data_IF_605198167355
#
_entry.id   IF_605198167355
#
_cell.length_a   1.000
_cell.length_b   1.000
_cell.length_c   1.000
_cell.angle_alpha   90.00
_cell.angle_beta   90.00
_cell.angle_gamma   90.00
#
_symmetry.space_group_name_H-M   'P 1'
#
loop_
_entity.id
_entity.type
_entity.pdbx_description
1 polymer ?
#
# COMPACT_ATOMS: atom_id res chain seq x y z
N UNK A 1 -19.86 -14.58 -11.44
CA UNK A 1 -19.84 -14.95 -9.78
C UNK A 1 -18.81 -14.08 -9.52
N UNK A 2 -19.24 -12.66 -8.66
CA UNK A 2 -17.52 -11.94 -8.26
C UNK A 2 -16.71 -12.99 -7.55
N UNK A 3 -15.91 -13.50 -7.32
CA UNK A 3 -14.98 -14.22 -6.55
C UNK A 3 -13.80 -13.50 -5.77
N UNK A 4 -14.58 -13.53 -4.26
CA UNK A 4 -13.93 -12.58 -3.48
C UNK A 4 -12.42 -12.78 -3.15
N UNK A 5 -11.53 -11.63 -2.90
CA UNK A 5 -10.38 -11.31 -3.02
C UNK A 5 -9.68 -12.75 -1.59
N UNK A 6 -9.05 -13.25 -1.85
CA UNK A 6 -8.36 -14.09 -0.59
C UNK A 6 -8.00 -12.93 0.57
N UNK A 7 -8.59 -13.28 1.40
CA UNK A 7 -8.15 -12.24 2.49
C UNK A 7 -8.95 -13.46 4.56
N UNK A 8 -8.28 -12.77 5.43
CA UNK A 8 -7.71 -13.64 6.65
C UNK A 8 -9.04 -12.67 7.81
N UNK A 9 -9.39 -13.52 8.91
CA UNK A 9 -9.88 -12.68 9.66
C UNK A 9 -10.13 -14.02 10.95
N UNK A 10 -9.07 -13.60 12.04
CA UNK A 10 -8.84 -14.41 13.47
C UNK A 10 -10.19 -13.69 14.41
N UNK A 11 -10.52 -14.42 15.29
CA UNK A 11 -11.05 -14.29 16.93
C UNK A 11 -10.62 -14.88 17.86
N UNK A 12 -10.27 -14.80 18.69
CA UNK A 12 -9.70 -15.63 19.85
C UNK A 12 -11.37 -15.66 20.90
N UNK A 13 -11.25 -16.43 21.66
CA UNK A 13 -11.73 -16.42 23.17
C UNK A 13 -11.03 -14.94 23.44
N UNK A 14 -11.32 -14.66 24.99
CA UNK A 14 -11.06 -13.91 25.78
C UNK A 14 -9.55 -14.10 26.19
N UNK A 15 -8.68 -13.29 26.24
CA UNK A 15 -7.11 -14.18 26.58
C UNK A 15 -7.12 -14.27 28.09
N UNK A 16 -5.90 -14.26 28.22
CA UNK A 16 -5.70 -14.13 29.43
C UNK A 16 -5.71 -13.27 30.20
N UNK A 17 -6.03 -12.78 31.45
CA UNK A 17 -6.61 -11.62 32.23
C UNK A 17 -5.55 -10.83 32.63
N UNK A 18 -3.95 -11.23 32.62
CA UNK A 18 -3.00 -10.68 32.47
C UNK A 18 -2.55 -9.66 31.45
N UNK A 19 -3.43 -9.55 30.16
CA UNK A 19 -3.04 -9.47 28.92
C UNK A 19 -4.60 -8.96 28.69
N UNK A 20 -5.48 -8.87 29.54
CA UNK A 20 -7.17 -8.09 29.11
C UNK A 20 -8.17 -7.84 30.07
N UNK A 21 -7.16 -7.06 31.46
CA UNK A 21 -7.93 -6.07 32.44
C UNK A 21 -7.94 -4.68 32.03
N UNK A 22 -7.79 -4.65 30.59
CA UNK A 22 -8.24 -3.04 29.95
C UNK A 22 -7.50 -2.15 31.00
N UNK A 23 -6.71 -2.19 31.27
CA UNK A 23 -5.81 -1.41 32.26
C UNK A 23 -4.32 -0.61 31.15
N UNK A 24 -3.66 -0.11 31.16
CA UNK A 24 -2.11 0.95 30.24
C UNK A 24 -1.66 -0.34 30.45
N UNK A 25 -1.32 -0.86 31.48
CA UNK A 25 -0.21 -1.90 32.01
C UNK A 25 -0.50 -3.34 30.72
N UNK A 26 -1.80 -3.83 31.15
CA UNK A 26 -2.46 -5.07 30.15
C UNK A 26 -2.06 -4.95 28.91
N UNK A 27 -2.91 -3.57 28.56
CA UNK A 27 -1.99 -3.11 26.66
C UNK A 27 -0.97 -2.71 26.23
N UNK A 28 -0.16 -2.84 27.14
CA UNK A 28 1.56 -2.56 27.16
C UNK A 28 1.92 -3.83 27.34
N UNK A 29 1.48 -4.85 28.24
CA UNK A 29 2.46 -6.24 27.92
C UNK A 29 1.56 -7.01 26.73
N UNK A 30 0.42 -6.64 26.18
CA UNK A 30 0.22 -7.08 25.20
C UNK A 30 0.72 -6.84 23.79
N UNK A 31 1.36 -5.69 23.62
CA UNK A 31 1.85 -5.00 22.96
C UNK A 31 3.06 -5.51 22.41
N UNK A 32 3.78 -5.22 23.32
CA UNK A 32 5.18 -6.40 24.13
C UNK A 32 5.07 -7.87 23.76
N UNK A 33 3.98 -8.55 24.09
CA UNK A 33 4.07 -9.93 23.45
C UNK A 33 3.89 -10.37 21.78
N UNK A 34 2.98 -9.16 21.70
CA UNK A 34 2.82 -8.96 20.19
C UNK A 34 4.39 -8.83 19.49
N UNK A 35 4.81 -7.67 19.96
CA UNK A 35 6.26 -7.51 19.40
C UNK A 35 7.02 -8.24 19.61
N UNK A 36 7.02 -9.03 20.98
CA UNK A 36 8.32 -10.31 20.89
C UNK A 36 8.10 -11.14 19.93
N UNK A 37 6.95 -11.93 19.88
CA UNK A 37 6.20 -13.22 18.98
C UNK A 37 7.04 -12.67 17.63
N UNK A 38 5.95 -11.51 16.85
CA UNK A 38 6.89 -10.77 15.03
C UNK A 38 8.46 -11.01 15.40
N UNK A 39 9.14 -10.63 16.13
CA UNK A 39 10.62 -10.17 16.44
C UNK A 39 11.25 -11.90 16.46
N UNK A 40 11.02 -12.69 17.50
CA UNK A 40 11.28 -13.95 17.70
C UNK A 40 11.19 -14.66 16.30
N UNK A 41 9.93 -15.50 16.39
CA UNK A 41 9.47 -16.56 15.64
C UNK A 41 9.04 -15.95 13.93
N UNK A 42 9.45 -14.69 13.59
CA UNK A 42 9.33 -13.81 11.99
C UNK A 42 10.15 -13.38 11.69
N UNK A 43 11.15 -12.78 12.56
CA UNK A 43 12.08 -11.97 12.25
C UNK A 43 12.85 -11.80 10.86
N UNK A 44 12.91 -12.83 9.79
CA UNK A 44 13.29 -13.24 8.76
C UNK A 44 12.62 -12.48 7.63
N UNK A 45 11.11 -12.07 8.36
CA UNK A 45 10.00 -11.87 7.17
C UNK A 45 9.63 -10.49 7.88
N UNK A 46 9.51 -9.81 9.02
CA UNK A 46 9.11 -9.23 9.56
C UNK A 46 9.49 -7.67 9.44
N UNK A 47 9.07 -7.08 8.08
CA UNK A 47 9.52 -6.02 7.49
C UNK A 47 9.46 -4.54 8.70
N UNK A 48 8.67 -4.64 9.53
CA UNK A 48 8.41 -3.56 10.67
C UNK A 48 7.14 -3.77 11.04
N UNK A 49 7.14 -3.71 12.76
CA UNK A 49 5.82 -3.50 13.55
C UNK A 49 5.72 -2.14 14.06
N UNK A 50 4.43 -1.66 13.93
CA UNK A 50 4.17 -0.45 14.67
C UNK A 50 2.95 -0.30 15.12
N UNK A 51 2.42 0.77 16.11
CA UNK A 51 0.91 1.11 16.67
C UNK A 51 0.42 1.80 15.34
N UNK A 52 -0.93 1.27 15.35
CA UNK A 52 -1.75 1.52 13.98
C UNK A 52 -2.37 2.97 14.33
N UNK A 53 -1.90 3.87 13.24
CA UNK A 53 -2.67 5.36 13.27
C UNK A 53 -4.18 5.12 13.53
N UNK A 54 -4.99 5.88 14.45
CA UNK A 54 -6.23 6.39 14.38
C UNK A 54 -6.16 7.80 13.34
N UNK A 55 -8.02 7.75 13.13
CA UNK A 55 -7.86 8.94 11.92
C UNK A 55 -7.38 10.45 12.04
N UNK A 56 -6.81 10.87 13.62
CA UNK A 56 -6.51 11.93 13.76
C UNK A 56 -4.64 11.60 14.19
N UNK A 57 -3.87 10.93 13.38
CA UNK A 57 -2.69 10.46 13.72
C UNK A 57 -1.90 10.01 15.26
N UNK A 58 -3.16 9.98 16.05
CA UNK A 58 -2.52 9.23 17.27
C UNK A 58 -2.55 7.42 17.58
N UNK A 59 -1.77 6.89 18.19
CA UNK A 59 -1.52 5.72 18.29
C UNK A 59 -2.80 5.26 18.55
N UNK A 60 -3.40 4.54 17.81
CA UNK A 60 -4.49 3.70 18.19
C UNK A 60 -4.21 2.49 19.30
N UNK A 61 -4.42 2.73 20.34
CA UNK A 61 -4.13 1.56 21.68
C UNK A 61 -4.68 0.79 21.28
N UNK A 62 -4.43 -0.71 21.80
CA UNK A 62 -4.82 -2.24 21.30
C UNK A 62 -5.02 -2.56 20.00
N UNK A 63 -4.03 -1.29 18.96
CA UNK A 63 -3.73 -2.30 17.82
C UNK A 63 -2.86 -1.64 17.19
N UNK A 64 -2.00 -2.77 17.01
CA UNK A 64 -0.73 -2.88 16.12
C UNK A 64 -0.96 -3.47 14.65
N UNK A 65 -0.21 -2.79 13.83
CA UNK A 65 0.27 -3.64 12.51
C UNK A 65 1.44 -3.74 12.41
N UNK A 66 1.74 -5.26 11.44
CA UNK A 66 2.74 -5.98 11.73
C UNK A 66 3.00 -6.29 9.90
N UNK A 67 3.71 -5.93 9.52
CA UNK A 67 4.38 -5.92 8.10
C UNK A 67 5.51 -7.16 8.06
N UNK A 68 4.76 -7.91 6.62
CA UNK A 68 5.72 -9.51 6.66
C UNK A 68 5.96 -9.81 5.41
N UNK A 69 5.84 -8.93 4.83
CA UNK A 69 5.92 -8.97 3.24
C UNK A 69 5.50 -7.49 2.50
N UNK A 70 6.23 -7.23 1.64
CA UNK A 70 6.52 -5.60 0.92
C UNK A 70 5.03 -5.73 -0.17
N UNK A 71 4.38 -6.87 -0.81
CA UNK A 71 3.61 -6.50 -1.42
C UNK A 71 1.94 -6.95 -0.66
N UNK A 72 2.19 -7.03 0.43
CA UNK A 72 0.73 -7.59 1.73
C UNK A 72 0.34 -6.27 2.10
N UNK A 73 -0.71 -5.80 2.65
CA UNK A 73 -0.96 -5.38 3.35
C UNK A 73 -0.55 -5.43 4.93
N UNK A 74 -0.39 -4.65 6.22
CA UNK A 74 -0.03 -5.02 7.15
C UNK A 74 -0.79 -6.12 7.76
N UNK A 75 -0.37 -7.22 8.58
CA UNK A 75 -1.73 -7.32 9.25
C UNK A 75 -1.74 -7.17 10.45
N UNK A 76 -3.13 -6.31 10.71
CA UNK A 76 -3.83 -5.44 11.44
C UNK A 76 -4.10 -6.54 12.86
N UNK A 77 -3.34 -6.51 14.04
CA UNK A 77 -3.45 -7.10 15.34
C UNK A 77 -4.57 -6.34 16.44
N UNK A 78 -5.32 -6.48 16.84
CA UNK A 78 -6.05 -5.70 17.86
C UNK A 78 -6.88 -6.29 19.19
N UNK A 79 -6.38 -5.85 19.91
CA UNK A 79 -7.07 -6.31 21.11
C UNK A 79 -8.40 -5.44 21.60
N UNK A 80 -9.80 -6.27 21.52
CA UNK A 80 -11.03 -5.41 21.79
C UNK A 80 -11.45 -5.57 23.04
N UNK A 81 -12.57 -5.07 23.96
CA UNK A 81 -12.66 -4.35 24.90
C UNK A 81 -13.06 -5.76 25.50
N UNK A 82 -13.64 -7.11 24.79
CA UNK A 82 -13.89 -8.19 25.85
C UNK A 82 -12.78 -9.02 25.87
N UNK A 83 -11.10 -8.19 25.74
CA UNK A 83 -10.50 -8.78 26.25
C UNK A 83 -9.67 -9.82 24.91
N UNK A 84 -10.87 -9.85 24.12
CA UNK A 84 -10.07 -10.83 22.85
C UNK A 84 -9.19 -10.21 21.96
N UNK A 85 -8.16 -11.60 20.89
CA UNK A 85 -7.49 -10.53 19.37
C UNK A 85 -8.81 -11.25 18.32
N UNK A 86 -8.17 -9.78 17.53
CA UNK A 86 -8.79 -9.74 16.50
C UNK A 86 -7.72 -9.72 15.69
N UNK A 87 -7.75 -10.25 14.71
CA UNK A 87 -6.75 -10.49 13.43
C UNK A 87 -7.17 -9.94 12.00
N UNK A 88 -6.50 -9.48 11.15
CA UNK A 88 -6.88 -9.24 10.02
C UNK A 88 -5.96 -9.32 8.72
N UNK A 89 -5.82 -9.91 8.09
CA UNK A 89 -4.96 -10.11 6.54
C UNK A 89 -5.49 -10.24 5.22
N UNK A 90 -4.86 -8.64 4.49
CA UNK A 90 -4.97 -9.23 2.80
C UNK A 90 -3.93 -9.90 2.20
N UNK A 91 -4.48 -11.21 1.95
CA UNK A 91 -3.06 -12.01 1.46
C UNK A 91 -3.71 -12.54 -0.01
N UNK A 92 -4.32 -11.85 -0.69
CA UNK A 92 -4.58 -12.01 -1.96
C UNK A 92 -3.20 -11.40 -3.22
N UNK A 93 -2.79 -10.25 -2.72
CA UNK A 93 -1.74 -9.80 -3.39
C UNK A 93 -0.08 -10.99 -3.29
N UNK A 94 -0.08 -11.19 -2.41
CA UNK A 94 1.03 -12.10 -1.88
C UNK A 94 1.13 -13.83 -2.36
N UNK A 95 -0.06 -14.37 -2.10
CA UNK A 95 -0.09 -15.74 -2.65
C UNK A 95 -0.61 -16.65 -2.39
N UNK A 96 -0.96 -18.03 -2.28
CA UNK A 96 -1.59 -18.90 -1.09
C UNK A 96 -0.37 -20.05 -0.34
N UNK A 97 0.76 -19.44 -0.82
CA UNK A 97 1.98 -20.08 0.71
C UNK A 97 1.76 -18.60 1.53
N UNK A 98 1.75 -17.09 1.29
CA UNK A 98 1.59 -16.45 2.69
C UNK A 98 0.86 -16.28 3.36
N UNK A 99 -0.79 -16.87 2.63
CA UNK A 99 -1.53 -17.03 3.07
C UNK A 99 -1.50 -18.35 4.39
N UNK A 100 -1.31 -19.37 3.97
CA UNK A 100 -1.05 -20.44 4.39
C UNK A 100 -0.18 -20.56 5.89
N UNK A 101 1.30 -19.72 5.59
CA UNK A 101 1.90 -18.60 6.97
C UNK A 101 1.38 -18.09 7.68
N UNK A 102 0.24 -17.09 7.47
CA UNK A 102 -0.31 -16.07 8.27
C UNK A 102 -1.32 -16.67 9.19
N UNK A 103 -2.20 -18.04 8.77
CA UNK A 103 -2.96 -18.56 9.37
C UNK A 103 -2.34 -19.20 10.58
N UNK A 104 -1.01 -19.97 9.83
CA UNK A 104 -0.15 -20.33 11.11
C UNK A 104 0.47 -19.53 12.07
N UNK A 105 0.88 -18.43 11.42
CA UNK A 105 1.47 -17.42 12.57
C UNK A 105 0.63 -16.90 13.36
N UNK A 106 -1.01 -16.52 13.22
CA UNK A 106 -2.09 -16.01 13.86
C UNK A 106 -2.23 -17.30 14.99
N UNK A 107 -2.46 -18.82 15.05
CA UNK A 107 -2.63 -19.40 15.87
C UNK A 107 -1.34 -19.92 16.57
N UNK A 108 0.13 -19.31 15.97
CA UNK A 108 1.08 -19.54 17.21
C UNK A 108 1.07 -18.66 18.32
N UNK A 109 0.31 -17.37 17.25
CA UNK A 109 0.41 -15.97 18.66
C UNK A 109 -0.66 -16.08 19.10
N UNK A 110 -2.50 -16.82 19.12
CA UNK A 110 -3.41 -17.43 19.75
C UNK A 110 -3.02 -18.23 21.29
N UNK A 111 -2.00 -18.67 20.66
CA UNK A 111 -1.47 -20.00 21.73
C UNK A 111 -0.13 -19.38 22.76
N UNK A 112 0.08 -18.53 22.23
CA UNK A 112 1.45 -17.53 23.20
C UNK A 112 0.79 -16.83 24.24
N UNK A 113 -0.58 -16.59 23.18
CA UNK A 113 -1.36 -15.58 24.22
C UNK A 113 -2.17 -16.26 25.28
N UNK A 114 -2.25 -17.47 25.19
CA UNK A 114 -2.89 -18.59 25.53
C UNK A 114 -4.62 -18.67 25.68
N UNK A 115 -4.77 -18.45 24.56
CA UNK A 115 -5.92 -17.91 23.88
C UNK A 115 -6.64 -19.27 22.90
N UNK A 116 -7.82 -19.69 22.66
CA UNK A 116 -8.50 -20.37 21.90
C UNK A 116 -8.83 -19.27 20.28
N UNK A 117 -8.67 -20.11 19.13
CA UNK A 117 -9.64 -19.15 18.16
C UNK A 117 -11.07 -19.74 18.23
N UNK A 118 -11.72 -18.90 17.96
CA UNK A 118 -13.21 -19.43 18.35
C UNK A 118 -13.82 -18.78 16.63
N UNK A 119 -13.35 -18.23 16.16
CA UNK A 119 -13.82 -17.78 14.96
C UNK A 119 -12.59 -17.82 13.86
N UNK A 120 -13.27 -17.96 12.59
CA UNK A 120 -12.28 -17.63 11.15
C UNK A 120 -13.33 -16.92 10.08
N UNK A 121 -12.98 -16.36 9.40
CA UNK A 121 -13.38 -16.32 7.90
C UNK A 121 -12.32 -16.24 7.12
N UNK A 122 -12.68 -16.76 6.48
CA UNK A 122 -11.52 -17.25 5.21
C UNK A 122 -12.36 -18.14 4.33
N UNK A 123 -12.05 -17.09 3.10
CA UNK A 123 -13.17 -17.44 1.54
C UNK A 123 -12.14 -18.66 1.10
N UNK A 124 -11.31 -18.96 1.52
CA UNK A 124 -10.42 -19.40 0.52
C UNK A 124 -11.06 -21.10 1.71
N UNK A 125 -11.29 -21.54 2.83
CA UNK A 125 -11.62 -22.19 3.43
C UNK A 125 -10.79 -23.11 3.99
N UNK A 126 -9.08 -22.96 3.85
CA UNK A 126 -8.13 -23.20 4.94
C UNK A 126 -7.90 -23.20 5.82
N UNK A 127 -8.30 -21.61 6.48
CA UNK A 127 -8.50 -21.51 7.74
C UNK A 127 -9.47 -22.17 8.20
N UNK A 128 -9.38 -22.72 9.08
CA UNK A 128 -10.59 -22.86 10.69
C UNK A 128 -10.04 -23.33 11.40
N UNK A 129 -11.47 -23.35 12.26
CA UNK A 129 -11.00 -23.31 13.86
C UNK A 129 -10.93 -25.43 14.41
N UNK A 130 -11.54 -25.62 12.91
CA UNK A 130 -11.04 -26.96 12.93
C UNK A 130 -9.83 -27.76 12.54
N UNK A 131 -8.74 -26.53 12.42
CA UNK A 131 -7.04 -27.27 11.68
C UNK A 131 -7.09 -26.11 10.34
N UNK A 132 -6.42 -26.42 9.64
CA UNK A 132 -5.89 -26.82 7.53
C UNK A 132 -6.83 -27.08 7.16
N UNK A 133 -7.39 -26.50 6.27
CA UNK A 133 -7.74 -26.99 4.56
C UNK A 133 -7.20 -27.79 3.87
N UNK A 134 -7.39 -28.02 2.83
CA UNK A 134 -6.52 -28.61 1.55
C UNK A 134 -5.83 -27.25 0.90
N UNK A 135 -4.64 -27.63 0.82
CA UNK A 135 -3.10 -27.67 -0.13
C UNK A 135 -4.30 -27.28 -1.94
N UNK A 136 -4.57 -28.16 -2.45
CA UNK A 136 -5.49 -28.05 -3.77
C UNK A 136 -6.99 -27.22 -3.64
N UNK A 137 -6.90 -26.94 -2.35
CA UNK A 137 -8.39 -25.77 -2.46
C UNK A 137 -8.10 -24.46 -2.46
N UNK A 138 -6.94 -24.44 -1.48
CA UNK A 138 -6.48 -22.73 -1.16
C UNK A 138 -5.55 -22.76 -2.53
N UNK A 139 -5.36 -23.65 -3.47
CA UNK A 139 -4.54 -23.08 -5.25
C UNK A 139 -5.25 -22.97 -5.59
N UNK A 140 -6.59 -23.45 -5.62
CA UNK A 140 -7.57 -23.51 -6.38
C UNK A 140 -8.46 -22.22 -6.27
N UNK A 141 -8.89 -21.79 -5.25
CA UNK A 141 -9.39 -20.28 -4.65
C UNK A 141 -8.66 -18.99 -5.42
N UNK A 142 -7.51 -19.37 -5.10
CA UNK A 142 -6.60 -18.13 -5.29
C UNK A 142 -6.29 -17.99 -7.49
N UNK A 143 -6.12 -19.16 -7.57
CA UNK A 143 -6.45 -19.19 -9.60
C UNK A 143 -7.86 -19.13 -9.65
N UNK A 144 -9.00 -19.63 -8.89
CA UNK A 144 -10.50 -18.56 -9.75
C UNK A 144 -10.29 -17.13 -9.27
N UNK A 145 -9.54 -16.81 -8.36
CA UNK A 145 -9.23 -15.13 -7.54
C UNK A 145 -8.61 -14.87 -9.46
N UNK A 146 -7.71 -14.60 -9.59
CA UNK A 146 -6.62 -14.04 -10.82
C UNK A 146 -7.92 -14.50 -11.67
N UNK A 147 -8.11 -15.44 -12.17
CA UNK A 147 -9.06 -15.85 -13.46
C UNK A 147 -10.32 -15.00 -13.19
N UNK A 148 -11.03 -14.26 -12.02
CA UNK A 148 -11.97 -13.63 -12.15
C UNK A 148 -11.21 -11.81 -12.18
N UNK A 149 -10.35 -11.89 -12.21
CA UNK A 149 -9.68 -10.34 -12.51
C UNK A 149 -9.50 -10.15 -13.58
N UNK A 150 -8.83 -11.32 -14.23
CA UNK A 150 -8.22 -11.01 -15.65
C UNK A 150 -10.04 -11.12 -16.78
N UNK A 151 -10.66 -11.98 -16.09
CA UNK A 151 -12.09 -11.52 -16.62
C UNK A 151 -13.09 -10.54 -16.96
N UNK A 152 -12.60 -9.86 -15.64
CA UNK A 152 -13.24 -8.19 -15.43
C UNK A 152 -12.46 -7.57 -16.54
N UNK A 153 -11.06 -7.58 -15.99
CA UNK A 153 -10.16 -6.77 -16.86
C UNK A 153 -10.58 -7.11 -18.59
N UNK A 154 -10.26 -8.15 -19.09
CA UNK A 154 -10.90 -8.16 -20.38
C UNK A 154 -12.22 -7.85 -21.03
N UNK A 155 -13.39 -8.30 -19.76
CA UNK A 155 -14.77 -7.60 -20.34
C UNK A 155 -15.05 -6.04 -19.97
N UNK A 156 -14.02 -5.59 -19.33
CA UNK A 156 -13.96 -4.14 -18.94
C UNK A 156 -12.76 -3.21 -20.17
N UNK A 157 -12.14 -4.19 -20.64
CA UNK A 157 -11.54 -3.26 -21.71
C UNK A 157 -10.04 -2.24 -20.85
N UNK A 158 -10.28 -2.71 -18.82
CA UNK A 158 -9.85 -1.62 -18.66
C UNK A 158 -8.86 -2.51 -17.62
N UNK A 159 -7.06 -2.04 -17.23
CA UNK A 159 -6.51 -2.92 -16.64
C UNK A 159 -6.80 -3.10 -14.93
N UNK A 160 -6.37 -3.83 -14.48
CA UNK A 160 -7.20 -4.44 -13.00
C UNK A 160 -5.45 -4.26 -12.05
N UNK A 161 -5.24 -3.70 -11.25
CA UNK A 161 -4.54 -3.48 -10.41
C UNK A 161 -4.96 -5.10 -9.02
N UNK A 162 -3.28 -5.66 -8.97
CA UNK A 162 -3.79 -6.51 -7.64
C UNK A 162 -2.53 -6.53 -6.49
N UNK A 163 -1.40 -5.66 -7.14
CA UNK A 163 -0.74 -4.51 -6.29
C UNK A 163 -1.43 -3.86 -5.30
N UNK A 164 -0.88 -4.49 -3.70
CA UNK A 164 -1.56 -3.24 -2.90
C UNK A 164 -0.31 -1.68 -2.86
N UNK A 165 -0.86 -0.86 -2.25
CA UNK A 165 -0.29 0.57 -2.12
C UNK A 165 -1.26 1.42 -3.32
N UNK A 166 -0.11 2.60 -3.49
CA UNK A 166 -0.67 3.02 -4.83
C UNK A 166 -1.40 2.52 -6.26
N UNK A 167 -2.14 3.74 -6.95
CA UNK A 167 -3.00 3.06 -8.36
C UNK A 167 -1.61 3.31 -9.44
N UNK A 168 -0.85 2.20 -9.56
CA UNK A 168 -0.10 2.13 -11.01
C UNK A 168 -0.75 2.29 -11.95
N UNK A 169 -0.14 3.32 -13.08
CA UNK A 169 -0.55 3.09 -13.86
C UNK A 169 -0.11 2.63 -15.18
N UNK A 170 -0.75 1.57 -15.58
CA UNK A 170 -0.96 0.58 -16.89
C UNK A 170 -0.23 1.37 -18.24
N UNK A 171 0.41 0.39 -18.61
CA UNK A 171 1.13 0.80 -20.34
C UNK A 171 -0.26 -0.15 -20.92
N UNK A 172 0.03 0.44 -22.18
CA UNK A 172 -0.48 -0.06 -22.98
C UNK A 172 -1.41 -1.33 -23.56
N UNK A 173 -0.25 -2.28 -23.03
CA UNK A 173 -0.56 -3.58 -23.56
C UNK A 173 -1.05 -4.22 -21.88
N UNK A 174 -0.75 -3.47 -20.57
CA UNK A 174 -0.94 -3.97 -19.33
C UNK A 174 -2.65 -4.22 -19.12
N UNK A 175 -2.96 -5.68 -18.69
CA UNK A 175 -4.37 -5.97 -18.23
C UNK A 175 -4.29 -6.36 -17.06
N UNK A 176 -3.23 -6.92 -16.21
CA UNK A 176 -3.09 -7.39 -14.57
C UNK A 176 -2.22 -6.45 -14.30
N UNK A 177 -2.17 -5.48 -13.27
CA UNK A 177 -0.39 -4.89 -12.68
C UNK A 177 -0.61 -6.08 -11.01
N UNK A 178 0.30 -6.69 -11.26
CA UNK A 178 0.63 -7.77 -10.17
C UNK A 178 2.09 -7.38 -9.31
N UNK A 179 2.29 -7.87 -8.17
CA UNK A 179 3.48 -7.78 -7.79
C UNK A 179 4.65 -8.40 -8.53
N UNK A 180 4.39 -9.33 -9.25
CA UNK A 180 5.81 -10.06 -9.95
C UNK A 180 5.99 -9.08 -11.18
N UNK A 181 5.33 -8.38 -11.80
CA UNK A 181 4.95 -7.32 -13.04
C UNK A 181 3.65 -7.25 -13.54
N UNK A 182 3.69 -6.89 -14.74
CA UNK A 182 1.91 -7.14 -15.41
C UNK A 182 1.83 -8.13 -16.58
N UNK A 183 0.72 -8.84 -16.42
CA UNK A 183 0.04 -9.66 -17.41
C UNK A 183 -0.12 -8.73 -18.45
N UNK A 184 -0.13 -9.37 -19.68
CA UNK A 184 -0.81 -8.67 -20.79
C UNK A 184 -1.43 -8.90 -21.24
N UNK A 185 -2.54 -7.91 -22.00
CA UNK A 185 -3.74 -8.57 -22.61
C UNK A 185 -4.00 -9.68 -23.79
N UNK A 186 -2.70 -9.59 -23.87
CA UNK A 186 -2.76 -11.43 -24.52
C UNK A 186 -3.20 -12.58 -23.47
N UNK A 187 -2.17 -12.74 -23.20
CA UNK A 187 -2.61 -13.31 -21.75
C UNK A 187 -3.58 -13.49 -20.72
N UNK A 188 -4.06 -12.68 -20.46
CA UNK A 188 -4.92 -12.57 -19.73
C UNK A 188 -6.28 -12.84 -20.83
N UNK A 189 -6.69 -13.08 -21.68
CA UNK A 189 -7.53 -13.84 -22.82
C UNK A 189 -7.18 -14.97 -22.98
N UNK A 190 -5.93 -14.77 -22.62
CA UNK A 190 -5.79 -16.72 -22.57
C UNK A 190 -6.00 -17.32 -21.48
N UNK A 191 -5.84 -16.49 -20.42
CA UNK A 191 -5.95 -17.34 -18.76
C UNK A 191 -7.96 -17.78 -19.17
N UNK A 192 -8.49 -16.43 -19.32
CA UNK A 192 -9.85 -16.29 -19.66
C UNK A 192 -10.62 -17.68 -20.26
N UNK A 193 -9.45 -17.90 -21.24
CA UNK A 193 -10.53 -19.13 -22.35
C UNK A 193 -10.10 -20.49 -21.99
N UNK A 194 -9.07 -20.74 -21.14
CA UNK A 194 -8.23 -21.70 -20.75
C UNK A 194 -9.64 -22.51 -19.25
N UNK A 195 -10.46 -21.60 -19.00
CA UNK A 195 -11.32 -21.77 -17.65
C UNK A 195 -10.34 -21.84 -16.29
N UNK A 196 -11.27 -21.35 -14.96
CA UNK A 196 -10.49 -21.12 -13.87
C UNK A 196 -9.58 -22.32 -13.38
N UNK A 197 -9.86 -23.08 -13.13
CA UNK A 197 -9.23 -24.71 -12.55
C UNK A 197 -8.16 -25.27 -13.53
N UNK A 198 -7.81 -24.96 -15.02
CA UNK A 198 -7.15 -25.10 -15.56
C UNK A 198 -6.05 -25.09 -15.18
N UNK A 199 -4.95 -26.53 -15.28
CA UNK A 199 -3.39 -26.12 -14.17
C UNK A 199 -3.11 -24.79 -15.50
N UNK A 200 -3.50 -24.27 -16.83
CA UNK A 200 -2.77 -23.50 -17.22
C UNK A 200 -2.78 -22.00 -16.63
N UNK A 201 -4.37 -21.77 -15.87
CA UNK A 201 -4.67 -20.73 -15.42
C UNK A 201 -3.78 -20.83 -14.06
N UNK A 202 -3.79 -21.72 -13.26
CA UNK A 202 -2.85 -21.78 -12.06
C UNK A 202 -1.42 -21.78 -12.45
N UNK A 203 -1.08 -22.03 -13.21
CA UNK A 203 0.52 -21.76 -13.65
C UNK A 203 0.46 -19.93 -13.75
N UNK A 204 -0.35 -19.54 -14.68
CA UNK A 204 0.07 -18.00 -14.88
C UNK A 204 -0.45 -17.27 -13.59
N UNK A 205 -0.93 -17.74 -12.68
CA UNK A 205 -1.61 -17.04 -11.38
C UNK A 205 -0.43 -17.24 -10.52
N UNK A 206 0.07 -18.59 -10.62
CA UNK A 206 1.30 -18.53 -9.94
C UNK A 206 2.69 -17.70 -10.28
N UNK A 207 2.50 -17.17 -11.53
CA UNK A 207 3.48 -16.76 -12.27
C UNK A 207 3.32 -15.25 -11.44
N UNK A 208 2.25 -14.42 -11.26
CA UNK A 208 1.32 -13.01 -10.90
C UNK A 208 1.82 -12.94 -9.49
N UNK A 209 1.99 -14.03 -8.55
CA UNK A 209 1.94 -14.21 -7.01
C UNK A 209 3.51 -14.42 -6.84
N UNK A 210 3.95 -13.47 -5.14
CA UNK A 210 5.54 -13.39 -4.62
C UNK A 210 5.32 -15.14 -4.19
N UNK A 211 4.25 -15.43 -3.23
CA UNK A 211 5.02 -16.62 -2.86
C UNK A 211 3.82 -17.47 -3.56
N UNK A 212 4.02 -18.48 -4.31
CA UNK A 212 2.98 -19.43 -4.94
C UNK A 212 3.47 -20.68 -3.35
N UNK A 213 2.20 -21.59 -3.84
CA UNK A 213 2.25 -22.83 -2.98
C UNK A 213 3.83 -23.81 -3.60
N UNK A 214 4.46 -24.01 -2.60
CA UNK A 214 5.67 -25.37 -2.97
C UNK A 214 7.07 -24.05 -3.16
N UNK A 215 6.63 -22.87 -2.87
CA UNK A 215 7.74 -21.93 -3.30
C UNK A 215 9.43 -22.54 -2.55
N UNK A 216 10.58 -22.86 -2.86
CA UNK A 216 12.17 -23.16 -1.42
C UNK A 216 11.97 -21.74 -0.84
N UNK A 217 12.69 -22.02 -0.11
CA UNK A 217 13.85 -20.32 0.54
C UNK A 217 13.59 -19.74 -0.67
N UNK A 218 15.15 -19.94 -1.42
CA UNK A 218 15.62 -19.47 -2.56
C UNK A 218 14.45 -18.61 -3.41
N UNK A 219 13.61 -19.61 -3.89
CA UNK A 219 12.37 -18.80 -4.72
C UNK A 219 11.28 -17.34 -3.69
N UNK A 220 11.43 -18.12 -2.58
CA UNK A 220 10.48 -17.00 -2.05
C UNK A 220 11.53 -15.71 -1.88
N UNK A 221 12.59 -15.99 -1.52
CA UNK A 221 13.52 -14.62 -1.53
C UNK A 221 13.61 -13.70 -2.96
N UNK A 222 13.88 -14.56 -3.71
CA UNK A 222 13.62 -14.01 -5.11
C UNK A 222 12.93 -12.79 -5.57
N UNK A 223 11.78 -13.87 -4.87
CA UNK A 223 10.39 -13.22 -5.70
C UNK A 223 9.64 -11.81 -4.74
N UNK A 224 10.27 -12.06 -3.24
CA UNK A 224 10.37 -10.99 -2.38
C UNK A 224 10.95 -9.67 -2.67
N UNK A 225 11.87 -9.71 -3.30
CA UNK A 225 12.92 -8.90 -3.63
C UNK A 225 12.28 -8.18 -5.47
N UNK A 226 11.61 -8.95 -5.88
CA UNK A 226 10.98 -8.66 -6.70
C UNK A 226 9.78 -8.18 -7.30
N UNK A 227 9.08 -8.71 -6.53
CA UNK A 227 7.86 -7.78 -5.72
C UNK A 227 7.93 -6.15 -5.31
N UNK A 228 9.47 -5.73 -4.46
CA UNK A 228 9.97 -4.34 -4.04
C UNK A 228 10.12 -4.03 -5.13
N UNK A 229 11.05 -4.40 -5.90
CA UNK A 229 11.73 -3.89 -7.40
C UNK A 229 10.06 -3.54 -8.46
N UNK A 230 9.09 -3.93 -8.44
CA UNK A 230 8.10 -3.60 -9.15
C UNK A 230 7.00 -2.77 -8.38
N UNK A 231 7.15 -2.97 -7.17
CA UNK A 231 6.41 -1.77 -6.60
C UNK A 231 6.37 -0.38 -5.57
N UNK A 232 7.97 -0.85 -4.96
CA UNK A 232 8.05 0.13 -4.07
C UNK A 232 9.46 0.68 -4.52
N UNK A 233 10.83 0.20 -5.35
CA UNK A 233 11.41 0.77 -5.72
C UNK A 233 11.48 2.02 -6.30
N UNK A 234 11.96 3.35 -5.95
CA UNK A 234 12.00 4.20 -6.73
C UNK A 234 13.30 4.00 -7.47
N UNK A 235 13.55 4.20 -9.08
CA UNK A 235 14.38 3.57 -10.17
C UNK A 235 15.22 5.12 -10.24
N UNK A 236 16.01 5.88 -8.89
CA UNK A 236 16.68 6.64 -8.83
C UNK A 236 17.55 6.48 -7.33
N UNK A 237 18.53 7.21 -7.52
CA UNK A 237 19.38 7.21 -5.81
C UNK A 237 17.92 7.45 -4.99
N UNK A 238 18.44 6.85 -3.71
CA UNK A 238 17.33 7.27 -2.43
C UNK A 238 17.69 8.35 -2.05
N UNK A 239 16.36 9.16 -1.48
CA UNK A 239 16.61 10.02 -1.32
C UNK A 239 16.52 10.14 0.20
N UNK A 240 15.95 9.03 0.91
CA UNK A 240 15.50 8.63 2.54
C UNK A 240 16.37 7.61 2.84
N UNK A 241 15.74 7.35 4.24
CA UNK A 241 16.48 6.57 4.93
C UNK A 241 15.65 5.30 4.21
N UNK A 242 14.24 5.47 4.61
CA UNK A 242 13.47 3.97 4.14
C UNK A 242 13.72 3.25 1.88
N UNK A 243 14.35 4.35 2.00
CA UNK A 243 13.40 4.53 0.59
C UNK A 243 15.46 3.45 0.30
N UNK A 244 16.57 3.79 1.00
CA UNK A 244 18.28 3.07 1.52
C UNK A 244 17.36 2.16 1.65
N UNK A 245 16.66 1.44 2.49
CA UNK A 245 16.74 0.36 3.62
C UNK A 245 15.85 -0.55 2.43
N UNK A 246 14.91 0.21 1.69
CA UNK A 246 14.09 -1.07 0.66
C UNK A 246 14.61 -1.47 -0.53
N UNK A 247 16.01 -0.80 -0.83
CA UNK A 247 17.17 -1.18 -1.85
C UNK A 247 18.02 -1.79 -1.48
N UNK A 248 17.97 -2.07 0.01
CA UNK A 248 19.15 -2.71 0.63
C UNK A 248 18.81 -4.26 1.34
N UNK A 249 17.01 -4.36 1.77
CA UNK A 249 16.44 -5.39 1.84
C UNK A 249 16.26 -5.88 0.45
N UNK A 250 15.61 -5.33 -0.24
CA UNK A 250 15.72 -6.42 -2.06
C UNK A 250 17.30 -6.95 -2.55
N UNK A 251 18.33 -6.55 -2.42
CA UNK A 251 19.69 -6.53 -2.71
C UNK A 251 19.91 -7.68 -1.83
N UNK A 252 19.48 -8.00 0.47
CA UNK A 252 20.25 -9.24 0.81
C UNK A 252 19.05 -9.96 0.43
N UNK A 253 17.66 -10.32 0.29
CA UNK A 253 17.29 -11.13 -0.61
C UNK A 253 17.67 -12.10 -1.52
N UNK A 254 18.74 -10.97 -2.56
CA UNK A 254 18.80 -11.85 -3.36
C UNK A 254 19.91 -12.64 -3.25
N UNK A 255 21.32 -11.72 -2.90
CA UNK A 255 22.36 -12.57 -2.31
C UNK A 255 21.98 -13.82 -1.63
N UNK A 256 20.97 -13.58 -0.61
CA UNK A 256 20.73 -14.70 0.40
C UNK A 256 20.30 -15.85 -0.62
N UNK A 257 19.17 -15.33 -1.71
CA UNK A 257 18.65 -16.76 -2.42
C UNK A 257 19.24 -17.39 -3.05
N UNK A 258 20.92 -16.79 -3.70
CA UNK A 258 21.89 -17.02 -4.59
C UNK A 258 23.07 -18.12 -3.89
N UNK A 259 22.86 -17.87 -2.07
CA UNK A 259 23.42 -18.23 -1.48
C UNK A 259 22.68 -19.82 -0.81
N UNK A 260 21.61 -19.58 -1.00
CA UNK A 260 21.00 -20.98 -0.81
C UNK A 260 20.56 -21.89 -1.89
N UNK A 261 20.69 -21.08 -3.21
CA UNK A 261 20.55 -22.14 -4.21
C UNK A 261 21.31 -21.41 -5.36
N UNK A 262 22.71 -21.64 -5.67
CA UNK A 262 23.51 -20.69 -6.46
C UNK A 262 22.78 -21.10 -7.67
N UNK A 263 21.71 -21.54 -8.76
CA UNK A 263 21.61 -21.79 -9.87
C UNK A 263 20.45 -21.14 -10.19
N UNK A 264 19.95 -20.56 -9.12
CA UNK A 264 18.59 -19.75 -9.03
C UNK A 264 18.43 -18.65 -10.00
N UNK A 265 17.02 -18.86 -10.80
CA UNK A 265 16.91 -17.76 -11.71
C UNK A 265 16.49 -16.19 -10.93
N UNK A 266 17.75 -15.21 -11.43
CA UNK A 266 17.56 -13.82 -10.67
C UNK A 266 17.11 -13.20 -11.65
N UNK A 267 16.60 -11.72 -11.37
CA UNK A 267 16.28 -10.58 -12.23
C UNK A 267 17.57 -10.61 -12.45
N UNK A 268 18.79 -10.96 -13.16
CA UNK A 268 20.39 -10.68 -13.02
C UNK A 268 20.39 -8.83 -13.45
N UNK A 269 19.79 -8.54 -14.56
CA UNK A 269 19.92 -6.72 -15.18
C UNK A 269 19.47 -5.78 -13.89
N UNK A 270 17.84 -5.92 -13.15
CA UNK A 270 17.26 -5.77 -12.41
C UNK A 270 18.23 -5.12 -10.83
N UNK A 271 18.79 -6.16 -10.69
CA UNK A 271 19.19 -6.53 -9.86
C UNK A 271 20.90 -5.90 -9.81
N UNK A 272 21.60 -5.51 -10.78
CA UNK A 272 22.74 -5.16 -11.20
C UNK A 272 22.35 -3.28 -11.00
N UNK A 273 20.78 -3.01 -11.89
CA UNK A 273 20.60 -1.85 -11.61
C UNK A 273 20.28 -1.48 -10.15
N UNK A 274 19.56 -2.57 -9.01
CA UNK A 274 19.59 -2.19 -7.66
C UNK A 274 20.98 -1.85 -6.93
N UNK A 275 22.09 -2.51 -7.38
CA UNK A 275 23.58 -2.85 -7.11
C UNK A 275 24.20 -0.80 -6.78
N UNK A 276 23.88 -0.28 -8.28
CA UNK A 276 24.29 0.64 -8.97
C UNK A 276 23.38 2.04 -8.24
N UNK A 277 21.87 1.49 -7.95
CA UNK A 277 21.79 2.61 -6.87
C UNK A 277 21.99 2.90 -5.39
N UNK A 278 22.33 1.43 -4.90
CA UNK A 278 22.53 1.50 -3.69
C UNK A 278 23.87 2.11 -3.43
N UNK A 279 25.00 1.81 -4.64
CA UNK A 279 26.28 2.90 -4.64
C UNK A 279 26.64 3.99 -5.20
N UNK A 280 25.17 4.79 -5.72
CA UNK A 280 25.05 6.30 -6.13
C UNK A 280 25.32 6.40 -7.64
N UNK A 281 25.56 5.34 -8.41
CA UNK A 281 26.05 5.22 -9.98
C UNK A 281 24.78 5.47 -10.45
N UNK A 282 24.21 6.90 -10.77
CA UNK A 282 22.98 7.39 -11.31
C UNK A 282 23.68 7.16 -13.02
N UNK A 283 24.56 7.04 -13.03
CA UNK A 283 25.27 6.91 -15.03
C UNK A 283 25.29 5.47 -15.52
N UNK A 284 25.66 4.58 -14.73
CA UNK A 284 25.01 3.34 -14.79
C UNK A 284 23.77 3.15 -15.04
N UNK A 285 22.66 3.66 -14.65
CA UNK A 285 21.23 2.88 -14.86
C UNK A 285 20.94 4.49 -16.10
N UNK A 286 21.60 5.39 -16.57
CA UNK A 286 20.86 5.77 -17.89
C UNK A 286 21.30 5.46 -19.27
N UNK A 287 22.18 4.63 -18.72
CA UNK A 287 22.51 3.75 -20.36
C UNK A 287 22.17 2.45 -21.03
N UNK A 288 21.14 2.11 -20.23
CA UNK A 288 20.34 0.88 -20.86
C UNK A 288 19.09 0.95 -21.52
N UNK A 289 18.88 1.44 -22.24
CA UNK A 289 17.19 2.14 -22.83
C UNK A 289 16.44 0.78 -23.38
N UNK A 290 16.99 -0.23 -23.32
CA UNK A 290 16.20 -1.82 -23.59
C UNK A 290 16.26 -2.65 -22.69
N UNK A 291 16.62 -2.71 -21.81
CA UNK A 291 15.78 -3.44 -20.99
C UNK A 291 14.29 -3.16 -20.44
N UNK A 292 13.49 -4.26 -20.29
CA UNK A 292 12.20 -4.42 -19.83
C UNK A 292 12.21 -4.08 -18.68
N UNK A 293 11.91 -2.75 -18.29
CA UNK A 293 11.83 -2.01 -17.19
C UNK A 293 11.22 -2.45 -16.34
N UNK A 294 11.82 -3.23 -15.23
CA UNK A 294 11.17 -3.29 -14.22
C UNK A 294 10.47 -2.02 -13.09
N UNK A 295 9.53 -2.42 -12.61
CA UNK A 295 9.16 -0.93 -11.71
C UNK A 295 8.25 0.21 -12.15
N UNK A 296 6.75 -0.40 -11.69
CA UNK A 296 5.87 0.73 -11.98
C UNK A 296 6.22 2.03 -11.33
N UNK A 297 6.75 2.09 -10.29
CA UNK A 297 7.11 3.69 -10.36
C UNK A 297 8.21 4.37 -11.30
N UNK A 298 8.52 3.73 -12.33
CA UNK A 298 9.53 4.41 -13.11
C UNK A 298 7.99 5.17 -14.13
N UNK A 299 6.59 5.23 -13.88
CA UNK A 299 5.22 5.81 -14.61
C UNK A 299 4.78 6.48 -13.28
N UNK A 300 3.84 7.60 -13.81
CA UNK A 300 3.35 7.94 -13.04
C UNK A 300 2.34 7.55 -11.87
N UNK A 301 2.12 7.59 -10.85
CA UNK A 301 1.17 7.15 -10.10
C UNK A 301 -0.18 7.73 -8.84
N UNK A 302 -1.10 7.06 -8.72
CA UNK A 302 -1.65 7.78 -7.86
C UNK A 302 -1.56 7.15 -6.85
N UNK A 303 -1.67 8.39 -5.72
CA UNK A 303 -1.39 7.83 -4.61
C UNK A 303 -2.99 8.38 -3.62
N UNK A 304 -3.69 7.90 -2.48
CA UNK A 304 -4.85 7.99 -2.14
C UNK A 304 -4.21 8.44 -0.67
N UNK A 305 -3.21 9.55 0.00
CA UNK A 305 -2.30 9.59 1.32
C UNK A 305 -3.65 10.16 2.64
N UNK A 306 -5.15 10.31 1.92
CA UNK A 306 -5.80 10.90 3.11
C UNK A 306 -7.20 9.78 2.69
N UNK A 307 -7.08 8.20 2.68
CA UNK A 307 -8.13 7.73 2.38
C UNK A 307 -8.62 7.70 0.95
N UNK A 308 -9.45 9.13 0.61
CA UNK A 308 -10.55 8.98 0.02
C UNK A 308 -10.09 10.24 -1.12
N UNK A 309 -9.14 10.93 -1.17
CA UNK A 309 -8.51 12.07 -1.41
C UNK A 309 -7.48 11.85 -2.45
N UNK A 310 -7.34 11.66 -3.57
CA UNK A 310 -6.14 10.67 -4.48
C UNK A 310 -5.24 11.77 -5.66
N UNK A 311 -4.23 11.48 -5.62
CA UNK A 311 -3.77 12.55 -6.92
C UNK A 311 -2.90 11.89 -7.34
N UNK A 312 -2.15 12.35 -9.04
CA UNK A 312 -1.59 11.70 -9.75
C UNK A 312 -0.16 12.60 -9.54
N UNK A 313 0.97 11.38 -9.08
CA UNK A 313 2.28 12.08 -8.76
C UNK A 313 3.13 11.89 -9.73
N UNK A 314 4.51 12.00 -10.04
CA UNK A 314 5.22 10.98 -10.86
C UNK A 314 5.89 10.31 -9.64
N UNK A 315 5.69 8.80 -10.04
CA UNK A 315 6.55 7.89 -9.43
C UNK A 315 7.72 7.47 -8.87
N UNK A 316 8.95 8.54 -8.77
CA UNK A 316 10.07 8.73 -8.33
C UNK A 316 9.99 9.67 -7.49
N UNK A 317 9.22 9.92 -7.44
CA UNK A 317 8.96 11.37 -5.83
C UNK A 317 9.07 10.55 -4.64
N UNK A 318 9.81 10.75 -3.72
CA UNK A 318 9.87 10.00 -2.36
C UNK A 318 9.00 10.75 -1.40
N UNK A 319 8.25 9.94 -1.01
CA UNK A 319 6.68 10.12 0.11
C UNK A 319 7.55 10.11 1.79
N UNK A 320 6.79 11.23 2.54
CA UNK A 320 6.49 11.27 3.82
C UNK A 320 5.43 12.02 4.42
N UNK A 321 5.36 11.45 5.74
CA UNK A 321 4.08 11.97 6.32
C UNK A 321 4.92 13.00 7.58
N UNK A 322 4.48 14.15 7.67
CA UNK A 322 4.84 14.79 8.97
C UNK A 322 4.07 16.11 8.93
N UNK A 323 3.56 16.21 10.23
CA UNK A 323 2.75 16.94 10.78
C UNK A 323 1.06 16.91 9.92
N UNK A 324 0.83 15.80 10.12
CA UNK A 324 -0.65 15.73 9.38
C UNK A 324 -0.76 15.79 7.91
N UNK A 325 0.35 16.50 7.61
CA UNK A 325 0.75 16.56 5.76
C UNK A 325 0.59 15.18 5.27
N UNK A 326 0.81 14.96 3.97
CA UNK A 326 1.56 13.98 3.21
C UNK A 326 2.17 15.02 2.05
N UNK A 327 3.85 14.47 2.35
CA UNK A 327 4.42 15.30 1.31
C UNK A 327 5.08 13.93 0.24
N UNK A 328 5.29 14.80 -1.15
CA UNK A 328 6.06 14.13 -2.14
C UNK A 328 7.38 14.90 -2.56
N UNK A 329 8.65 14.48 -2.75
CA UNK A 329 9.41 15.79 -3.07
C UNK A 329 10.46 14.70 -4.15
N UNK A 330 11.29 15.49 -4.43
CA UNK A 330 12.71 15.06 -4.96
C UNK A 330 13.70 16.75 -4.79
N UNK A 331 14.51 16.69 -5.65
CA UNK A 331 15.64 17.85 -4.89
C UNK A 331 14.85 19.52 -5.63
N UNK A 332 13.97 19.01 -6.54
CA UNK A 332 13.58 20.23 -7.19
C UNK A 332 12.03 20.39 -7.24
N UNK A 333 11.57 19.83 -6.83
CA UNK A 333 9.92 19.81 -6.24
C UNK A 333 9.58 19.06 -5.07
N UNK A 334 8.52 19.92 -4.45
CA UNK A 334 7.80 19.31 -3.52
C UNK A 334 6.37 19.55 -3.49
N UNK A 335 5.73 18.60 -2.67
CA UNK A 335 4.10 18.48 -3.14
C UNK A 335 3.81 18.30 -1.55
N UNK A 336 2.73 19.01 -1.32
CA UNK A 336 2.35 18.96 0.56
C UNK A 336 0.79 18.85 -0.02
N UNK A 337 0.10 18.04 0.71
CA UNK A 337 -1.75 17.74 0.67
C UNK A 337 -1.72 17.35 2.28
N UNK A 338 -2.52 18.24 3.06
CA UNK A 338 -3.90 17.82 4.05
C UNK A 338 -4.77 18.18 3.61
N UNK A 339 -5.63 16.84 4.38
CA UNK A 339 -6.74 17.13 4.66
C UNK A 339 -7.70 16.66 6.04
N UNK A 340 -9.05 17.42 5.61
CA UNK A 340 -9.69 17.79 7.57
C UNK A 340 -10.67 18.54 7.09
N UNK A 341 -11.26 18.45 8.21
CA UNK A 341 -12.39 19.42 8.61
C UNK A 341 -11.34 20.50 8.62
N UNK A 342 -12.45 22.09 8.37
CA UNK A 342 -11.56 23.53 8.13
C UNK A 342 -10.66 23.88 9.34
N UNK A 343 -11.64 23.37 11.00
CA UNK A 343 -10.64 23.25 12.12
C UNK A 343 -9.00 22.88 12.12
N UNK A 344 -9.35 21.57 11.78
CA UNK A 344 -8.11 20.71 11.25
C UNK A 344 -7.21 21.30 10.76
N UNK A 345 -7.34 22.33 9.53
CA UNK A 345 -6.28 22.90 8.75
C UNK A 345 -6.25 24.22 9.00
N UNK A 346 -7.38 24.84 9.88
CA UNK A 346 -6.38 26.61 10.14
C UNK A 346 -5.39 26.07 11.56
N UNK A 347 -5.60 24.89 11.76
CA UNK A 347 -5.35 24.85 13.26
C UNK A 347 -6.08 25.62 14.84
N UNK A 348 -7.46 26.24 14.41
CA UNK A 348 -8.18 26.21 15.50
C UNK A 348 -8.69 25.75 15.90
N UNK A 349 -8.46 24.76 17.54
CA UNK A 349 -9.28 23.78 18.14
C UNK A 349 -10.24 24.49 19.20
N UNK A 350 -11.56 25.22 18.81
CA UNK A 350 -12.22 25.77 19.58
C UNK A 350 -13.43 24.34 19.18
N UNK A 351 -13.39 23.76 20.64
CA UNK A 351 -14.43 22.53 20.56
C UNK A 351 -15.84 22.65 20.93
N UNK A 352 -16.19 24.16 20.81
CA UNK A 352 -17.27 25.55 20.90
C UNK A 352 -17.82 25.70 19.58
N UNK A 353 -16.91 25.81 18.67
CA UNK A 353 -17.37 25.99 16.94
C UNK A 353 -18.26 24.61 16.58
N UNK A 354 -17.69 23.21 16.89
CA UNK A 354 -17.82 22.11 16.63
C UNK A 354 -19.52 22.04 16.56
N UNK A 355 -19.88 22.83 17.47
CA UNK A 355 -22.15 22.24 17.38
C UNK A 355 -22.48 23.49 16.76
N UNK A 356 -22.00 24.59 16.07
CA UNK A 356 -22.25 25.46 15.03
C UNK A 356 -22.37 24.58 13.70
N UNK A 357 -23.17 25.41 12.82
CA UNK A 357 -23.45 24.74 11.64
C UNK A 357 -22.40 25.08 10.58
N UNK A 358 -21.25 24.05 10.61
CA UNK A 358 -20.17 24.16 9.63
C UNK A 358 -20.42 24.75 8.67
N UNK A 359 -19.46 25.78 8.26
CA UNK A 359 -19.46 26.51 7.46
C UNK A 359 -19.46 26.29 5.93
N UNK A 360 -20.70 26.65 4.91
CA UNK A 360 -20.44 26.35 3.21
C UNK A 360 -19.02 26.27 2.98
N UNK A 361 -18.58 25.54 2.20
CA UNK A 361 -17.36 24.92 1.32
C UNK A 361 -16.79 26.76 0.81
N UNK A 362 -17.89 27.58 0.10
CA UNK A 362 -17.12 28.87 -0.29
C UNK A 362 -16.25 29.22 0.62
N UNK A 363 -17.20 29.84 1.80
CA UNK A 363 -16.78 30.66 3.45
C UNK A 363 -15.62 29.68 4.20
N UNK A 364 -15.50 28.55 4.01
CA UNK A 364 -14.43 27.55 4.40
C UNK A 364 -13.00 27.98 3.39
N UNK A 365 -13.39 27.66 1.90
CA UNK A 365 -12.45 27.77 1.24
C UNK A 365 -11.74 29.22 1.70
N UNK A 366 -11.85 30.30 1.40
CA UNK A 366 -11.81 31.57 1.63
C UNK A 366 -11.09 31.96 2.99
N UNK A 367 -11.36 31.08 4.27
CA UNK A 367 -10.85 30.94 5.66
C UNK A 367 -9.48 30.55 5.13
N UNK A 368 -9.59 29.88 4.39
CA UNK A 368 -7.84 28.87 3.71
C UNK A 368 -7.28 29.97 3.35
N UNK A 369 -7.84 30.29 1.95
CA UNK A 369 -6.62 30.88 1.12
C UNK A 369 -7.67 32.13 1.06
N UNK A 370 -7.52 33.33 1.37
CA UNK A 370 -8.13 34.84 1.24
C UNK A 370 -7.95 35.53 -0.30
N UNK A 371 -6.88 35.26 -0.80
CA UNK A 371 -6.10 35.88 -2.20
C UNK A 371 -6.39 34.99 -2.66
N UNK A 372 -6.60 33.91 -2.93
CA UNK A 372 -6.97 33.18 -3.86
C UNK A 372 -8.18 33.11 -4.99
N UNK A 373 -7.69 33.11 -6.30
CA UNK A 373 -9.05 33.38 -7.22
C UNK A 373 -10.22 31.99 -7.30
N UNK A 374 -10.89 32.17 -6.87
CA UNK A 374 -11.79 30.84 -6.71
C UNK A 374 -12.12 30.31 -8.24
N UNK A 375 -12.54 28.85 -8.57
CA UNK A 375 -13.13 28.55 -9.51
C UNK A 375 -13.48 27.04 -9.02
N UNK A 376 -14.23 26.84 -10.01
CA UNK A 376 -15.23 25.47 -10.25
C UNK A 376 -14.58 24.41 -11.46
N UNK A 377 -14.83 23.17 -11.18
CA UNK A 377 -14.24 22.15 -12.07
C UNK A 377 -15.02 20.43 -11.56
N UNK A 378 -15.63 19.95 -12.42
CA UNK A 378 -15.86 18.61 -11.87
C UNK A 378 -16.57 18.71 -10.46
N UNK A 379 -17.34 19.02 -10.21
CA UNK A 379 -18.38 19.29 -8.85
C UNK A 379 -17.20 19.86 -7.61
N UNK A 380 -16.11 20.27 -8.20
CA UNK A 380 -15.14 20.68 -6.67
C UNK A 380 -14.62 22.16 -6.71
N UNK A 381 -15.17 22.89 -6.04
CA UNK A 381 -14.56 24.45 -6.01
C UNK A 381 -13.29 24.56 -5.08
N UNK A 382 -12.36 25.51 -5.94
CA UNK A 382 -11.27 25.84 -5.41
C UNK A 382 -11.13 27.20 -5.36
N UNK A 383 -9.84 27.52 -4.48
CA UNK A 383 -9.47 28.54 -4.40
C UNK A 383 -8.08 28.95 -4.58
N UNK A 384 -7.40 28.97 -5.67
CA UNK A 384 -5.48 28.91 -5.73
C UNK A 384 -5.18 30.02 -5.52
N UNK A 385 -3.81 30.26 -5.41
CA UNK A 385 -2.77 31.26 -5.70
C UNK A 385 -1.56 30.85 -5.96
N UNK A 386 -0.94 31.43 -6.99
CA UNK A 386 0.34 31.51 -7.64
C UNK A 386 1.27 32.33 -7.15
N UNK A 387 2.70 32.12 -6.91
CA UNK A 387 3.60 32.74 -6.73
C UNK A 387 4.77 32.38 -7.46
N UNK A 388 5.55 33.48 -7.83
CA UNK A 388 7.23 33.17 -8.76
C UNK A 388 8.27 33.99 -7.92
N UNK A 389 9.16 33.21 -7.35
CA UNK A 389 10.11 34.07 -6.64
C UNK A 389 11.59 33.19 -7.06
N UNK A 390 12.51 33.85 -7.60
CA UNK A 390 14.06 33.18 -7.83
C UNK A 390 13.72 31.62 -8.62
N UNK A 391 13.07 32.03 -9.69
CA UNK A 391 13.24 30.61 -10.91
C UNK A 391 12.06 29.83 -10.53
N UNK A 392 12.04 29.76 -8.82
CA UNK A 392 11.02 28.71 -8.11
C UNK A 392 9.34 29.11 -8.50
N UNK A 393 8.54 28.70 -8.99
CA UNK A 393 6.96 28.87 -9.20
C UNK A 393 6.24 27.58 -7.81
N UNK A 394 5.60 28.64 -7.64
CA UNK A 394 4.46 27.98 -6.10
C UNK A 394 2.84 27.95 -6.65
N UNK A 395 2.40 27.12 -6.08
CA UNK A 395 0.99 27.05 -6.40
C UNK A 395 0.19 26.50 -5.24
N UNK A 396 -0.71 27.66 -4.06
CA UNK A 396 -1.24 26.85 -2.66
C UNK A 396 -2.35 26.85 -3.54
N UNK A 397 -3.46 25.59 -3.11
CA UNK A 397 -4.35 25.25 -3.76
C UNK A 397 -5.90 25.15 -2.20
N UNK A 398 -6.74 25.55 -1.76
CA UNK A 398 -7.93 25.00 -1.37
C UNK A 398 -8.80 24.47 -1.92
N UNK A 399 -9.48 22.80 -1.82
CA UNK A 399 -10.42 22.08 -2.63
C UNK A 399 -11.32 21.97 -1.73
N UNK A 400 -12.79 21.63 -1.97
CA UNK A 400 -13.96 21.15 -1.24
C UNK A 400 -14.64 20.33 -2.37
N UNK A 401 -15.59 19.95 -2.10
CA UNK A 401 -16.41 19.54 -2.48
C UNK A 401 -17.86 20.95 -2.92
N UNK A 402 -18.46 20.54 -3.66
CA UNK A 402 -19.61 21.75 -4.40
C UNK A 402 -20.56 21.51 -3.63
N UNK A 403 -21.10 20.29 -3.16
CA UNK A 403 -22.75 19.90 -2.48
C UNK A 403 -22.47 19.88 -1.10
N UNK A 404 -23.79 20.41 -0.52
CA UNK A 404 -23.71 20.31 1.03
C UNK A 404 -23.65 19.47 1.82
N UNK A 405 -23.13 20.02 2.90
CA UNK A 405 -23.37 18.25 3.94
C UNK A 405 -21.96 17.16 3.45
N UNK A 406 -21.12 17.53 2.54
CA UNK A 406 -20.07 16.15 2.19
C UNK A 406 -18.74 16.69 2.79
N UNK A 407 -18.01 15.62 3.09
CA UNK A 407 -17.12 15.79 4.21
C UNK A 407 -15.37 15.38 3.73
N UNK A 408 -14.68 16.42 3.84
CA UNK A 408 -13.39 16.82 3.74
C UNK A 408 -13.14 18.44 2.88
N UNK A 409 -11.99 19.01 3.46
CA UNK A 409 -11.44 19.96 2.74
C UNK A 409 -9.82 19.67 2.72
N UNK A 410 -9.62 19.75 1.00
CA UNK A 410 -8.27 19.60 0.75
C UNK A 410 -7.32 20.83 0.63
N UNK A 411 -5.75 21.23 1.26
CA UNK A 411 -4.92 21.71 1.32
C UNK A 411 -3.88 21.24 0.29
N UNK A 412 -3.55 21.69 -0.93
CA UNK A 412 -2.58 21.52 -1.91
C UNK A 412 -1.36 22.62 -1.76
N UNK A 413 -0.39 22.59 -0.98
CA UNK A 413 0.66 23.20 -1.63
C UNK A 413 1.98 22.78 -2.56
N UNK A 414 2.68 23.32 -3.38
CA UNK A 414 2.89 22.86 -4.52
C UNK A 414 4.47 23.60 -4.50
N UNK A 415 6.14 23.36 -4.72
CA UNK A 415 6.76 24.28 -5.07
C UNK A 415 7.52 23.76 -6.34
N UNK A 416 8.17 23.85 -7.44
CA UNK A 416 9.14 23.56 -8.41
C UNK A 416 9.69 24.74 -8.98
N UNK A 417 11.01 23.83 -9.28
CA UNK A 417 12.44 24.82 -9.41
C UNK A 417 12.54 24.56 -10.98
N UNK A 418 12.54 25.74 -11.83
CA UNK A 418 13.00 25.78 -13.58
C UNK A 418 11.26 26.01 -14.46
N UNK A 419 11.55 25.61 -15.58
CA UNK A 419 11.11 26.40 -16.11
C UNK A 419 9.79 25.39 -16.44
N UNK A 420 9.59 24.16 -16.23
CA UNK A 420 8.68 23.23 -16.12
C UNK A 420 7.91 23.33 -14.99
N UNK A 421 7.95 24.17 -13.79
CA UNK A 421 7.53 24.30 -12.33
C UNK A 421 5.52 24.46 -12.20
N UNK A 422 5.59 25.43 -13.27
CA UNK A 422 4.35 25.76 -13.52
C UNK A 422 3.44 24.49 -14.14
N UNK A 423 3.86 23.79 -14.86
CA UNK A 423 3.00 22.97 -16.05
C UNK A 423 2.60 21.85 -14.71
N UNK A 424 4.01 21.16 -14.07
CA UNK A 424 3.73 20.32 -13.17
C UNK A 424 2.82 20.44 -12.14
N UNK A 425 2.66 21.43 -11.41
CA UNK A 425 1.91 21.99 -10.53
C UNK A 425 0.70 22.18 -10.58
N UNK A 426 0.35 23.21 -11.86
CA UNK A 426 -1.33 22.62 -12.57
C UNK A 426 -1.73 21.33 -13.10
N UNK A 427 -0.46 20.35 -13.61
CA UNK A 427 -1.06 18.62 -13.71
C UNK A 427 -1.36 18.10 -12.36
N UNK A 428 -0.64 18.37 -10.95
CA UNK A 428 -0.89 17.85 -10.16
C UNK A 428 -2.63 18.35 -9.36
N UNK A 429 -2.78 19.85 -9.37
CA UNK A 429 -3.99 20.15 -9.20
C UNK A 429 -5.35 19.94 -9.80
N UNK A 430 -4.93 19.81 -11.41
CA UNK A 430 -5.69 18.76 -12.63
C UNK A 430 -6.11 17.34 -11.89
N UNK A 431 -5.07 16.65 -11.62
CA UNK A 431 -5.25 15.24 -11.46
C UNK A 431 -5.84 15.01 -9.89
N UNK A 432 -6.75 15.99 -8.79
CA UNK A 432 -6.51 15.86 -7.94
C UNK A 432 -7.79 15.36 -8.07
N UNK A 433 -8.60 13.93 -7.44
CA UNK A 433 -9.46 13.13 -7.47
C UNK A 433 -10.34 13.48 -5.97
N UNK A 434 -11.78 13.77 -5.76
CA UNK A 434 -12.24 13.56 -4.61
C UNK A 434 -12.13 12.08 -3.98
N UNK A 435 -12.60 12.32 -2.58
CA UNK A 435 -13.67 10.40 -2.45
C UNK A 435 -14.68 10.23 -3.33
N UNK A 436 -14.72 8.50 -3.65
CA UNK A 436 -15.95 8.62 -3.98
C UNK A 436 -17.16 8.79 -3.12
N UNK A 437 -18.56 8.88 -3.72
CA UNK A 437 -19.95 9.66 -2.71
C UNK A 437 -20.13 8.08 -2.03
#
# INVERSE_FOLDING_TARGET
MSAAAPALRVRTGPLDPTFADGSDRALSRWSDAVAEWAMSDHAELLEWIAPARASHGEPARGHLEVSLHPAAAPLSVRLDRAGRLCAAARTAAVGPGYHAYVWRALRGLAEALGAAIEYVDDPTSYGSVRGEGSDADLDGAFGAWVWALAERAVAARAPVQLAEGPRFEAGDDDALLGPMGPLTWAAAEAMVRAAPDAEATLAQARALLPWPRGATAAERLVRRATAAMWCDVRWRPALTEAEAETIAAALDDLERARDLDPDIVAPERAWRALAALRDGDAEALASDPASVQVGYRRRPVRVAPFGDWSVRIDGALAETSDDGAWIAFDERRLLSLRSGTLADLIGEPDPRAARGRQPDAATALAALLPDGAPALRGGLRYRVRTGRDAGTFSLDAAVALAEPGAPGICALSTRAEGPGGERWARALLDSLEPPPP
#
